data_IF_503966271829
#
_entry.id   IF_503966271829
#
_cell.length_a   1.000
_cell.length_b   1.000
_cell.length_c   1.000
_cell.angle_alpha   90.00
_cell.angle_beta   90.00
_cell.angle_gamma   90.00
#
_symmetry.space_group_name_H-M   'P 1'
#
loop_
_entity.id
_entity.type
_entity.pdbx_description
1 polymer ?
#
# COMPACT_ATOMS: atom_id res chain seq x y z
N UNK A 1 11.32 -25.63 -24.21
CA UNK A 1 10.34 -24.75 -23.54
C UNK A 1 10.76 -23.72 -22.98
N UNK A 2 12.01 -23.69 -22.10
CA UNK A 2 12.65 -22.85 -20.95
C UNK A 2 13.00 -21.74 -21.98
N UNK A 3 13.39 -21.28 -23.02
CA UNK A 3 14.44 -20.39 -23.65
C UNK A 3 13.25 -19.04 -24.30
N UNK A 4 12.20 -19.60 -24.26
CA UNK A 4 10.83 -18.73 -24.79
C UNK A 4 10.76 -17.57 -23.40
N UNK A 5 10.60 -18.43 -22.16
CA UNK A 5 10.32 -18.18 -21.07
C UNK A 5 11.42 -16.60 -20.39
N UNK A 6 12.19 -17.20 -20.86
CA UNK A 6 13.52 -16.38 -20.32
C UNK A 6 13.75 -15.02 -21.34
N UNK A 7 13.43 -15.30 -22.90
CA UNK A 7 13.53 -14.18 -23.68
C UNK A 7 11.63 -12.76 -24.03
N UNK A 8 10.77 -13.39 -23.16
CA UNK A 8 9.66 -12.64 -22.43
C UNK A 8 10.43 -12.01 -21.05
N UNK A 9 10.86 -12.47 -20.57
CA UNK A 9 10.97 -11.71 -19.14
C UNK A 9 12.14 -10.90 -19.85
N UNK A 10 13.00 -10.97 -20.25
CA UNK A 10 13.88 -10.11 -20.90
C UNK A 10 13.22 -9.16 -21.47
N UNK A 11 12.46 -8.82 -22.54
CA UNK A 11 11.85 -7.76 -22.86
C UNK A 11 10.88 -6.91 -21.97
N UNK A 12 10.27 -7.59 -21.24
CA UNK A 12 9.42 -6.95 -20.30
C UNK A 12 10.40 -6.57 -18.92
N UNK A 13 11.53 -6.65 -18.75
CA UNK A 13 12.97 -6.19 -17.95
C UNK A 13 12.78 -5.17 -18.65
N UNK A 14 13.31 -4.84 -20.12
CA UNK A 14 13.55 -3.98 -20.88
C UNK A 14 12.42 -2.30 -21.14
N UNK A 15 11.50 -3.41 -21.28
CA UNK A 15 10.39 -2.18 -21.16
C UNK A 15 10.03 -1.74 -19.61
N UNK A 16 10.06 -2.82 -18.64
CA UNK A 16 10.15 -1.58 -17.69
C UNK A 16 11.18 -0.87 -17.30
N UNK A 17 12.01 -0.79 -17.18
CA UNK A 17 13.38 0.45 -17.50
C UNK A 17 13.34 1.33 -17.66
N UNK A 18 12.40 1.33 -19.33
CA UNK A 18 11.76 2.78 -19.62
C UNK A 18 10.39 3.34 -19.13
N UNK A 19 10.12 2.60 -18.20
CA UNK A 19 9.10 3.46 -17.05
C UNK A 19 9.79 4.16 -16.06
N UNK A 20 10.70 5.13 -16.10
CA UNK A 20 10.68 5.80 -15.43
C UNK A 20 10.31 6.30 -13.76
N UNK A 21 10.02 5.21 -12.67
CA UNK A 21 8.83 5.21 -11.67
C UNK A 21 9.87 4.86 -10.51
N UNK A 22 11.31 4.81 -10.58
CA UNK A 22 12.07 4.79 -9.45
C UNK A 22 12.83 6.21 -9.37
N UNK A 23 12.01 6.97 -8.47
CA UNK A 23 12.16 8.26 -7.84
C UNK A 23 11.46 8.25 -6.63
N UNK A 24 12.30 8.31 -5.50
CA UNK A 24 11.89 8.89 -4.09
C UNK A 24 10.74 9.89 -3.81
N UNK A 25 9.58 8.75 -4.36
CA UNK A 25 8.19 10.17 -4.55
C UNK A 25 8.26 10.78 -2.88
N UNK A 26 8.66 11.91 -2.66
CA UNK A 26 8.04 13.14 -1.78
C UNK A 26 6.60 13.46 -3.19
N UNK A 27 5.89 12.35 -3.00
CA UNK A 27 4.36 13.13 -2.96
C UNK A 27 3.60 14.37 -2.28
N UNK A 28 3.80 15.39 -2.84
CA UNK A 28 3.07 16.23 -3.00
C UNK A 28 1.56 15.82 -2.61
N UNK A 29 0.86 15.63 -1.96
CA UNK A 29 -0.13 15.28 -2.22
C UNK A 29 -1.25 15.49 -3.11
N UNK A 30 -1.85 14.21 -4.24
CA UNK A 30 -2.48 14.11 -5.42
C UNK A 30 -3.02 15.19 -5.70
N UNK A 31 -3.80 16.18 -6.23
CA UNK A 31 -4.99 17.09 -6.58
C UNK A 31 -6.38 15.81 -6.60
N UNK A 32 -6.08 14.65 -7.14
CA UNK A 32 -6.98 13.34 -6.97
C UNK A 32 -7.50 13.24 -6.06
N UNK A 33 -6.21 12.91 -4.98
CA UNK A 33 -6.26 12.45 -3.31
C UNK A 33 -7.01 13.61 -2.91
N UNK A 34 -7.06 14.71 -2.75
CA UNK A 34 -7.53 15.93 -2.22
C UNK A 34 -8.58 16.12 -2.45
N UNK A 35 -9.13 15.85 -3.56
CA UNK A 35 -11.07 16.12 -3.89
C UNK A 35 -11.43 14.79 -3.78
N UNK A 36 -10.85 13.42 -3.87
CA UNK A 36 -11.66 12.13 -3.10
C UNK A 36 -11.36 12.39 -1.80
N UNK A 37 -10.80 12.91 -0.77
CA UNK A 37 -11.01 13.02 0.66
C UNK A 37 -12.20 14.13 1.09
N UNK A 38 -12.27 15.40 -0.06
CA UNK A 38 -13.12 16.22 0.30
C UNK A 38 -14.44 15.54 -0.14
N UNK A 39 -14.85 14.42 -0.76
CA UNK A 39 -16.13 13.89 -1.22
C UNK A 39 -15.98 12.23 0.07
N UNK A 40 -15.03 12.62 0.86
CA UNK A 40 -15.06 11.67 1.74
C UNK A 40 -15.84 11.46 2.57
N UNK A 41 -16.86 10.67 3.31
CA UNK A 41 -17.66 10.44 4.47
C UNK A 41 -16.72 10.09 5.78
N UNK A 42 -16.99 10.67 6.88
CA UNK A 42 -15.79 10.07 8.10
C UNK A 42 -15.96 10.52 9.33
N UNK A 43 -15.67 9.96 10.61
CA UNK A 43 -16.06 10.34 11.76
C UNK A 43 -14.61 10.56 12.42
N UNK A 44 -14.67 11.26 13.45
CA UNK A 44 -13.54 11.09 14.56
C UNK A 44 -13.65 10.10 15.63
N UNK A 45 -12.03 9.63 15.34
CA UNK A 45 -11.88 8.50 16.70
C UNK A 45 -10.76 9.30 17.37
N UNK A 46 -11.08 9.16 18.59
CA UNK A 46 -10.07 10.18 18.97
C UNK A 46 -9.22 10.74 18.64
N UNK A 47 -9.37 11.83 18.02
CA UNK A 47 -8.39 12.62 16.99
C UNK A 47 -7.82 11.85 15.92
N UNK A 48 -8.33 10.43 15.50
CA UNK A 48 -8.16 9.83 14.19
C UNK A 48 -9.22 9.86 13.64
N UNK A 49 -8.73 10.29 12.18
CA UNK A 49 -9.92 10.91 11.42
C UNK A 49 -10.29 9.29 10.44
N UNK A 50 -11.12 8.66 11.06
CA UNK A 50 -11.13 7.63 9.69
C UNK A 50 -12.61 7.78 9.00
N UNK A 51 -12.55 7.54 7.56
CA UNK A 51 -13.22 7.48 6.78
C UNK A 51 -13.38 6.97 5.34
N UNK A 52 -14.37 7.02 4.08
CA UNK A 52 -14.71 6.28 3.09
C UNK A 52 -14.82 7.07 2.17
N UNK A 53 -14.94 6.93 0.75
CA UNK A 53 -15.95 7.10 -0.42
C UNK A 53 -16.41 6.25 -0.47
N UNK A 54 -16.94 4.67 0.06
CA UNK A 54 -18.38 4.52 -0.23
C UNK A 54 -19.68 5.18 -0.13
N UNK A 55 -20.55 4.41 -0.59
CA UNK A 55 -22.10 4.91 -0.52
C UNK A 55 -22.31 4.68 1.02
N UNK A 56 -23.31 4.67 1.93
CA UNK A 56 -24.31 4.79 3.05
C UNK A 56 -24.87 2.99 2.07
N UNK A 57 -24.71 1.95 3.26
CA UNK A 57 -24.50 2.37 4.31
C UNK A 57 -23.25 2.17 5.23
N UNK A 58 -22.02 2.78 4.31
CA UNK A 58 -20.56 2.16 4.73
C UNK A 58 -20.33 1.57 5.57
N UNK A 59 -20.35 0.26 4.81
CA UNK A 59 -20.68 -1.22 5.90
C UNK A 59 -18.53 -1.32 6.09
N UNK A 60 -17.85 -0.42 5.22
CA UNK A 60 -16.46 -1.14 5.18
C UNK A 60 -15.93 0.05 6.59
N UNK A 61 -16.52 1.12 6.16
CA UNK A 61 -16.30 2.02 7.78
C UNK A 61 -16.54 1.90 8.85
N UNK A 62 -18.03 1.02 8.98
CA UNK A 62 -17.96 0.64 10.48
C UNK A 62 -17.31 -0.56 11.05
N UNK A 63 -16.00 -1.76 9.87
CA UNK A 63 -15.74 -2.87 10.27
C UNK A 63 -14.40 -2.22 10.54
N UNK A 64 -13.68 -1.00 10.22
CA UNK A 64 -12.29 -0.41 10.65
C UNK A 64 -12.87 0.48 11.82
N UNK A 65 -14.13 0.71 12.29
CA UNK A 65 -14.42 1.45 12.96
C UNK A 65 -14.23 0.10 14.75
N UNK A 66 -14.76 -0.83 14.49
CA UNK A 66 -14.55 -2.12 14.91
C UNK A 66 -13.53 -2.23 14.83
N UNK A 67 -12.56 -2.45 14.28
CA UNK A 67 -11.58 -3.04 14.06
C UNK A 67 -10.41 -2.06 15.04
N UNK A 68 -10.56 -1.06 15.07
CA UNK A 68 -9.89 0.02 16.12
C UNK A 68 -10.36 -0.06 17.96
N UNK A 69 -11.63 -0.46 17.65
CA UNK A 69 -11.95 -0.91 19.09
C UNK A 69 -11.41 -2.26 19.56
N UNK A 70 -11.25 -3.06 18.39
CA UNK A 70 -10.31 -4.04 18.72
C UNK A 70 -9.24 -3.78 19.33
N UNK A 71 -9.12 -3.05 18.19
CA UNK A 71 -7.31 -2.67 19.05
C UNK A 71 -7.09 -1.90 20.54
N UNK A 72 -8.42 -1.12 20.67
CA UNK A 72 -8.44 -0.59 21.66
C UNK A 72 -8.37 -1.52 22.89
N UNK A 73 -9.14 -2.32 22.82
CA UNK A 73 -9.96 -3.24 24.15
C UNK A 73 -8.46 -3.89 24.38
N UNK A 74 -7.64 -4.59 23.54
CA UNK A 74 -6.79 -6.09 23.61
C UNK A 74 -5.26 -5.32 23.68
N UNK A 75 -5.22 -4.07 23.11
CA UNK A 75 -3.76 -3.54 22.99
C UNK A 75 -3.48 -2.09 23.03
N UNK A 76 -3.90 -1.77 23.95
CA UNK A 76 -3.87 0.12 24.58
C UNK A 76 -2.51 0.74 23.84
N UNK A 77 -1.64 -0.02 24.27
CA UNK A 77 -0.18 0.68 23.39
C UNK A 77 -0.54 0.47 21.98
N UNK A 78 -0.86 -0.34 20.79
CA UNK A 78 -0.62 -0.50 19.65
C UNK A 78 -1.66 0.82 19.19
N UNK A 79 -2.85 0.83 19.96
CA UNK A 79 -3.44 1.78 19.77
C UNK A 79 -3.27 3.16 20.00
N UNK A 80 -3.08 3.12 21.02
CA UNK A 80 -2.58 4.58 20.53
C UNK A 80 -0.98 4.95 20.26
N UNK A 81 -0.27 4.28 19.58
CA UNK A 81 0.55 4.20 18.45
C UNK A 81 0.17 4.47 17.11
N UNK A 82 -1.46 3.71 17.15
CA UNK A 82 -1.82 4.22 15.94
C UNK A 82 -2.39 5.72 15.71
N UNK A 83 -3.05 6.10 16.89
CA UNK A 83 -3.60 7.48 16.89
C UNK A 83 -2.82 8.65 16.94
N UNK A 84 -1.47 8.34 17.35
CA UNK A 84 -0.50 9.21 17.77
C UNK A 84 0.65 9.74 16.15
N UNK A 85 0.79 8.45 15.46
CA UNK A 85 0.95 8.25 14.34
C UNK A 85 0.61 8.35 12.57
N UNK A 86 -0.54 8.03 13.04
CA UNK A 86 -1.43 8.47 11.89
C UNK A 86 -2.11 9.70 11.85
N UNK A 87 -2.49 10.20 10.77
CA UNK A 87 -3.56 11.27 10.98
C UNK A 87 -5.12 10.94 10.42
N UNK A 88 -5.02 9.98 9.91
CA UNK A 88 -6.13 8.97 8.76
C UNK A 88 -6.18 7.68 8.92
N UNK A 89 -7.05 7.16 9.06
CA UNK A 89 -7.39 5.71 8.26
C UNK A 89 -8.72 6.53 7.22
N UNK A 90 -8.17 5.65 5.70
CA UNK A 90 -9.19 5.54 4.51
C UNK A 90 -9.34 4.70 3.98
N UNK A 91 -10.54 4.41 3.99
CA UNK A 91 -11.26 3.35 2.99
C UNK A 91 -10.74 3.68 1.75
N UNK A 92 -10.97 3.44 0.63
CA UNK A 92 -10.94 3.56 -1.02
C UNK A 92 -10.22 2.31 -1.83
N UNK A 93 -10.76 2.26 -2.86
CA UNK A 93 -9.89 1.41 -3.68
C UNK A 93 -8.35 1.82 -4.20
N UNK A 94 -7.99 0.55 -3.91
CA UNK A 94 -6.09 0.95 -4.07
C UNK A 94 -6.04 -0.01 -5.18
N UNK A 95 -5.25 0.64 -6.02
CA UNK A 95 -4.63 -0.61 -7.19
C UNK A 95 -3.62 -1.13 -7.02
N UNK A 96 -3.40 -1.44 -5.34
CA UNK A 96 -1.58 -2.17 -5.45
C UNK A 96 -1.79 -3.14 -4.31
N UNK A 97 -2.13 -3.15 -3.44
CA UNK A 97 -2.50 -3.91 -2.08
C UNK A 97 -3.30 -4.04 -1.66
N UNK A 98 -3.52 -4.42 0.02
CA UNK A 98 -4.31 -4.27 0.47
C UNK A 98 -4.74 -3.29 1.21
N UNK A 99 -3.63 -2.92 2.02
CA UNK A 99 -3.53 -1.39 2.44
C UNK A 99 -1.86 -0.50 1.79
N UNK A 100 -1.64 0.51 2.11
CA UNK A 100 -0.39 1.14 2.19
C UNK A 100 -0.49 2.63 3.43
N UNK A 101 0.40 3.02 3.71
CA UNK A 101 1.07 3.75 4.35
C UNK A 101 1.41 5.05 3.68
N UNK A 102 0.07 5.78 3.28
CA UNK A 102 0.45 7.19 2.48
C UNK A 102 1.25 8.36 3.47
N UNK A 103 2.38 8.88 3.15
CA UNK A 103 3.36 9.97 3.60
C UNK A 103 2.50 11.04 3.66
N UNK A 104 2.09 11.15 2.57
CA UNK A 104 1.61 12.87 2.14
C UNK A 104 0.34 13.28 3.01
N UNK A 105 -0.43 11.92 3.31
CA UNK A 105 -1.67 11.73 3.97
C UNK A 105 -1.44 12.01 5.38
N UNK A 106 -0.52 11.54 5.85
CA UNK A 106 0.01 10.58 7.01
C UNK A 106 -1.15 9.15 7.42
N UNK A 107 -1.63 8.56 6.59
CA UNK A 107 -2.65 8.16 6.20
C UNK A 107 -2.41 6.53 5.96
N UNK A 108 -3.48 5.57 6.81
CA UNK A 108 -3.58 4.44 6.61
C UNK A 108 -4.29 3.99 5.18
N UNK A 109 -4.30 3.97 4.68
CA UNK A 109 -5.26 3.56 3.36
C UNK A 109 -5.44 2.28 2.99
N UNK A 110 -6.30 2.16 3.37
CA UNK A 110 -7.08 0.46 3.26
C UNK A 110 -8.00 0.49 1.71
N UNK A 111 -8.12 -0.75 0.98
CA UNK A 111 -8.31 -1.28 0.03
C UNK A 111 -9.99 -1.61 0.43
N UNK A 112 -11.04 -0.77 -0.18
CA UNK A 112 -12.39 -1.47 0.04
C UNK A 112 -12.73 -2.82 -0.30
N UNK A 113 -11.96 -3.30 -1.58
CA UNK A 113 -12.08 -4.66 -1.49
C UNK A 113 -12.09 -5.56 -0.77
N UNK A 114 -10.98 -5.71 0.11
CA UNK A 114 -10.14 -6.02 1.21
C UNK A 114 -11.10 -6.03 2.37
N UNK A 115 -11.19 -4.44 3.04
CA UNK A 115 -12.45 -4.30 4.20
C UNK A 115 -13.82 -4.89 3.85
N UNK A 116 -14.21 -5.15 2.62
CA UNK A 116 -15.41 -5.77 2.49
C UNK A 116 -15.55 -7.34 2.11
N UNK A 117 -14.52 -7.79 1.93
CA UNK A 117 -14.72 -9.33 1.48
C UNK A 117 -15.09 -9.93 3.05
N UNK A 118 -15.62 -10.63 2.79
CA UNK A 118 -16.40 -11.60 3.73
C UNK A 118 -15.25 -12.18 4.83
N UNK A 119 -14.66 -12.87 4.03
CA UNK A 119 -13.23 -13.82 4.64
C UNK A 119 -12.17 -12.90 4.95
N UNK A 120 -12.45 -11.52 5.21
CA UNK A 120 -11.44 -11.08 6.01
C UNK A 120 -12.23 -10.79 7.60
N UNK A 121 -11.23 -11.01 8.20
CA UNK A 121 -11.61 -10.34 9.64
C UNK A 121 -11.92 -9.56 10.39
N UNK A 122 -11.88 -8.99 11.44
CA UNK A 122 -11.37 -7.47 12.32
C UNK A 122 -10.19 -7.95 12.69
N UNK A 123 -9.81 -8.88 13.06
CA UNK A 123 -8.31 -9.58 13.49
C UNK A 123 -7.37 -8.87 12.18
N UNK A 124 -7.43 -9.21 10.98
CA UNK A 124 -6.54 -9.09 10.02
C UNK A 124 -6.64 -7.55 9.37
N UNK A 125 -8.25 -6.75 9.87
CA UNK A 125 -8.48 -5.76 9.62
C UNK A 125 -6.86 -4.81 10.69
N UNK A 126 -7.34 -5.14 11.92
CA UNK A 126 -6.51 -4.58 13.40
C UNK A 126 -5.48 -4.60 12.67
N UNK A 127 -4.73 -5.58 12.75
CA UNK A 127 -3.20 -6.21 12.07
C UNK A 127 -2.53 -4.99 10.90
N UNK A 128 -3.56 -4.93 10.23
CA UNK A 128 -3.14 -3.84 9.26
C UNK A 128 -2.77 -2.50 9.46
N UNK A 129 -3.91 -2.40 10.44
CA UNK A 129 -3.84 -0.74 10.67
C UNK A 129 -2.73 -0.68 11.43
N UNK A 130 -2.15 -1.67 12.52
CA UNK A 130 -1.07 -1.51 13.07
C UNK A 130 0.62 -2.02 12.37
N UNK A 131 0.47 -2.80 11.24
CA UNK A 131 1.40 -2.91 10.22
C UNK A 131 1.52 -1.38 9.97
N UNK A 132 0.31 -0.53 9.39
CA UNK A 132 0.72 0.64 8.39
C UNK A 132 1.22 2.19 9.18
N UNK A 133 0.56 1.43 10.58
CA UNK A 133 0.74 2.96 12.02
C UNK A 133 2.29 2.54 12.36
N UNK A 134 2.94 1.20 12.34
CA UNK A 134 4.42 0.76 11.67
C UNK A 134 5.37 1.62 11.11
N UNK A 135 4.95 1.42 10.10
CA UNK A 135 5.21 2.61 8.65
C UNK A 135 5.83 3.93 8.88
N UNK A 136 4.60 4.13 9.16
CA UNK A 136 3.89 6.18 9.67
C UNK A 136 5.39 6.42 11.02
N UNK A 137 5.22 5.23 12.04
CA UNK A 137 6.19 5.49 13.18
C UNK A 137 7.42 5.54 12.30
N UNK A 138 8.34 4.43 11.59
CA UNK A 138 9.32 4.45 11.39
C UNK A 138 9.54 5.40 10.34
N UNK A 139 8.96 6.06 9.32
CA UNK A 139 9.75 6.89 8.91
C UNK A 139 9.31 8.76 9.76
N UNK A 140 8.59 8.54 10.64
CA UNK A 140 8.82 9.59 11.85
C UNK A 140 10.50 9.40 12.44
N UNK A 141 11.36 8.64 12.77
CA UNK A 141 12.16 7.94 12.46
C UNK A 141 13.31 8.45 11.71
N UNK A 142 12.96 8.80 10.74
CA UNK A 142 13.99 9.08 9.22
C UNK A 142 14.22 7.63 8.94
N UNK A 143 13.57 6.45 8.63
CA UNK A 143 14.01 5.01 8.29
C UNK A 143 13.75 5.33 7.18
N UNK A 144 14.49 5.41 6.12
CA UNK A 144 13.76 5.45 4.34
C UNK A 144 13.12 3.92 4.19
N UNK A 145 12.18 3.81 2.95
CA UNK A 145 11.74 3.11 2.52
C UNK A 145 12.06 2.36 1.37
N UNK A 146 13.49 2.15 1.50
CA UNK A 146 14.54 1.96 0.38
C UNK A 146 14.59 0.38 0.06
N UNK A 147 14.33 -0.10 -1.16
CA UNK A 147 14.75 -1.27 -1.68
C UNK A 147 15.84 -2.45 -0.77
N UNK A 148 16.88 -1.73 -0.14
CA UNK A 148 17.90 -2.43 0.07
C UNK A 148 16.97 -3.08 2.43
N UNK A 149 15.90 -1.51 2.39
CA UNK A 149 15.75 -2.08 4.13
C UNK A 149 14.26 -2.59 3.84
N UNK A 150 13.25 -2.69 2.60
CA UNK A 150 11.97 -3.00 2.68
C UNK A 150 11.58 -4.43 3.69
N UNK A 151 12.29 -5.69 3.01
CA UNK A 151 12.60 -6.36 3.66
C UNK A 151 12.60 -6.44 5.40
N UNK A 152 13.48 -5.58 5.97
CA UNK A 152 13.51 -5.40 7.45
C UNK A 152 12.37 -4.86 7.47
N UNK A 153 11.94 -3.77 7.36
CA UNK A 153 10.92 -2.55 7.76
C UNK A 153 9.86 -3.42 7.43
N UNK A 154 9.45 -4.02 6.52
CA UNK A 154 8.14 -5.37 6.33
C UNK A 154 8.54 -6.23 7.85
N UNK A 155 9.52 -6.85 8.17
CA UNK A 155 9.71 -8.01 9.23
C UNK A 155 9.39 -6.93 10.47
N UNK A 156 9.43 -6.04 10.52
CA UNK A 156 9.40 -5.05 12.13
C UNK A 156 8.02 -5.11 12.05
N UNK A 157 7.18 -4.85 10.93
CA UNK A 157 5.92 -4.56 10.84
C UNK A 157 5.29 -5.97 11.53
N UNK A 158 5.60 -6.74 10.86
CA UNK A 158 5.04 -7.66 10.86
C UNK A 158 5.29 -8.62 12.43
N UNK A 159 6.57 -8.45 12.98
CA UNK A 159 6.43 -8.98 14.60
C UNK A 159 5.38 -7.72 15.23
N UNK A 160 5.20 -6.69 14.83
CA UNK A 160 3.94 -5.64 16.03
C UNK A 160 2.37 -6.17 15.85
N UNK A 161 2.63 -7.05 14.43
CA UNK A 161 1.02 -7.83 14.52
C UNK A 161 1.28 -8.63 14.95
N UNK A 162 1.82 -9.74 15.39
CA UNK A 162 2.13 -11.16 15.69
C UNK A 162 2.36 -10.61 17.16
N UNK A 163 3.18 -9.31 17.65
CA UNK A 163 2.66 -9.06 19.13
C UNK A 163 1.18 -8.54 19.89
N UNK A 164 0.36 -8.21 18.64
CA UNK A 164 -0.92 -7.88 18.71
C UNK A 164 -1.58 -8.93 18.79
N UNK A 165 -1.58 -9.83 17.75
CA UNK A 165 -1.97 -11.25 17.57
C UNK A 165 -1.83 -12.06 18.84
N UNK A 166 -0.47 -12.25 19.88
CA UNK A 166 -0.73 -12.79 20.82
C UNK A 166 -1.43 -12.15 21.97
N UNK A 167 -2.02 -11.15 21.88
CA UNK A 167 -2.63 -10.58 22.88
C UNK A 167 -4.57 -10.62 22.71
N UNK A 168 -4.99 -11.34 21.51
CA UNK A 168 -6.11 -11.73 21.30
C UNK A 168 -6.48 -13.07 21.44
N UNK A 169 -8.05 -13.37 22.07
CA UNK A 169 -8.23 -14.39 22.60
C UNK A 169 -7.93 -15.79 21.74
N UNK A 170 -8.39 -15.69 20.43
CA UNK A 170 -8.45 -16.62 19.43
C UNK A 170 -7.42 -16.28 18.43
N UNK A 171 -5.73 -15.58 18.73
CA UNK A 171 -4.87 -15.38 17.51
C UNK A 171 -4.12 -16.45 16.91
N UNK A 172 -3.83 -18.10 17.81
CA UNK A 172 -3.52 -18.74 17.15
C UNK A 172 -3.16 -19.37 15.82
N UNK A 173 -4.31 -18.91 15.15
CA UNK A 173 -4.20 -19.43 13.11
C UNK A 173 -3.70 -18.40 12.60
N UNK A 174 -4.18 -16.87 12.72
CA UNK A 174 -3.39 -15.83 12.16
C UNK A 174 -2.02 -15.79 12.77
N UNK A 175 -1.57 -15.98 13.77
CA UNK A 175 -0.54 -16.17 14.43
C UNK A 175 0.66 -16.97 13.49
N UNK A 176 0.15 -18.14 13.24
CA UNK A 176 0.88 -18.95 12.36
C UNK A 176 1.33 -18.47 10.65
N UNK A 177 -0.25 -18.23 10.18
CA UNK A 177 0.24 -17.41 8.80
C UNK A 177 1.20 -16.24 9.25
N UNK A 178 1.04 -15.66 10.11
CA UNK A 178 1.63 -14.56 10.32
C UNK A 178 3.20 -14.33 10.73
N UNK A 179 3.60 -15.59 10.91
CA UNK A 179 4.73 -16.30 11.74
C UNK A 179 5.54 -16.46 10.33
N UNK A 180 4.64 -17.45 9.31
CA UNK A 180 5.25 -18.08 8.26
C UNK A 180 5.35 -17.00 7.06
N UNK A 181 4.48 -15.67 7.34
CA UNK A 181 4.75 -14.41 5.99
C UNK A 181 6.05 -13.92 6.32
N UNK A 182 6.27 -14.12 8.06
CA UNK A 182 7.89 -13.22 8.16
C UNK A 182 9.10 -14.33 8.22
N UNK A 183 8.98 -15.22 8.01
CA UNK A 183 9.52 -16.38 7.41
C UNK A 183 10.11 -15.56 5.99
N UNK A 184 9.19 -15.65 5.24
CA UNK A 184 8.96 -15.76 3.76
C UNK A 184 9.53 -14.27 3.38
N UNK A 185 9.19 -13.56 3.98
CA UNK A 185 9.87 -11.97 4.34
C UNK A 185 11.03 -11.91 4.44
N UNK A 186 11.74 -12.82 5.25
CA UNK A 186 13.09 -12.48 5.58
C UNK A 186 14.12 -13.64 4.73
N UNK A 187 13.45 -14.18 3.56
CA UNK A 187 14.12 -15.08 2.70
C UNK A 187 13.78 -14.73 1.32
N UNK A 188 13.03 -14.05 1.06
CA UNK A 188 12.68 -13.51 -0.97
C UNK A 188 13.31 -11.89 -0.63
N UNK A 189 14.06 -11.62 -0.97
CA UNK A 189 14.73 -10.15 -1.55
C UNK A 189 14.37 -9.69 -2.87
N UNK A 190 14.01 -10.49 -3.69
CA UNK A 190 13.75 -10.31 -4.83
C UNK A 190 11.98 -9.66 -4.96
N UNK A 191 11.52 -10.11 -4.13
CA UNK A 191 9.75 -9.90 -4.03
C UNK A 191 9.96 -7.77 -3.29
N UNK A 192 10.88 -7.33 -2.78
CA UNK A 192 11.09 -6.48 -2.25
C UNK A 192 11.78 -5.22 -2.82
N UNK A 193 12.52 -6.04 -4.17
CA UNK A 193 13.05 -5.07 -5.34
C UNK A 193 12.27 -3.93 -5.99
N UNK A 194 12.45 -2.52 -6.47
CA UNK A 194 11.87 -1.61 -7.33
C UNK A 194 11.03 -2.35 -8.70
N UNK A 195 11.73 -3.30 -8.96
CA UNK A 195 10.60 -3.82 -10.32
C UNK A 195 9.94 -4.28 -9.83
N UNK A 196 9.94 -5.50 -8.65
CA UNK A 196 9.33 -6.26 -8.50
C UNK A 196 7.42 -5.68 -7.85
N UNK A 197 8.05 -4.40 -7.32
CA UNK A 197 6.99 -3.36 -6.51
C UNK A 197 6.85 -3.10 -7.88
N UNK A 198 6.98 -2.52 -8.76
CA UNK A 198 6.50 -1.71 -9.95
C UNK A 198 5.27 -2.63 -10.85
N UNK A 199 5.95 -4.20 -10.86
CA UNK A 199 5.31 -4.95 -11.63
C UNK A 199 3.69 -5.22 -11.02
N UNK A 200 3.85 -5.60 -9.54
CA UNK A 200 2.64 -5.78 -9.20
C UNK A 200 1.63 -4.26 -8.74
N UNK A 201 2.34 -3.00 -8.65
CA UNK A 201 1.54 -1.85 -8.97
C UNK A 201 0.34 -1.85 -10.63
N UNK A 202 1.55 -2.56 -11.69
CA UNK A 202 0.95 -2.36 -12.97
C UNK A 202 -0.53 -3.19 -12.91
N UNK A 203 -0.27 -4.26 -12.00
CA UNK A 203 -1.01 -5.74 -12.14
C UNK A 203 -2.27 -5.31 -11.44
N UNK A 204 -1.78 -4.56 -10.03
CA UNK A 204 -2.97 -4.23 -9.24
C UNK A 204 -3.95 -2.69 -10.21
N UNK A 205 -2.91 -2.13 -10.94
CA UNK A 205 -3.99 -1.19 -11.39
C UNK A 205 -4.69 -1.42 -12.41
N UNK A 206 -4.52 -2.84 -13.68
CA UNK A 206 -5.31 -3.81 -14.34
C UNK A 206 -6.15 -4.22 -13.51
N UNK A 207 -6.11 -4.83 -12.34
CA UNK A 207 -7.43 -5.43 -11.76
C UNK A 207 -8.06 -4.06 -11.47
N UNK A 208 -7.42 -3.23 -10.70
CA UNK A 208 -9.10 -2.50 -10.38
C UNK A 208 -9.52 -1.83 -11.45
N UNK A 209 -8.85 -1.97 -12.67
CA UNK A 209 -10.04 -1.18 -13.69
C UNK A 209 -10.72 -2.10 -13.92
N UNK A 210 -10.86 -3.31 -13.95
CA UNK A 210 -11.18 -4.41 -14.71
C UNK A 210 -12.13 -4.75 -13.33
N UNK A 211 -12.45 -4.50 -12.53
CA UNK A 211 -12.74 -4.59 -11.01
C UNK A 211 -13.96 -3.25 -11.28
N UNK A 212 -13.93 -2.35 -11.72
CA UNK A 212 -14.51 -1.02 -12.14
C UNK A 212 -15.13 -1.26 -13.14
N UNK A 213 -15.36 -2.15 -14.05
CA UNK A 213 -15.76 -2.92 -15.28
C UNK A 213 -15.35 -2.02 -16.39
N UNK A 214 -13.78 -1.64 -16.58
CA UNK A 214 -13.42 -1.65 -17.71
C UNK A 214 -12.91 -2.26 -18.88
N UNK A 215 -13.38 -2.17 -20.55
CA UNK A 215 -13.12 -3.16 -20.74
C UNK A 215 -11.79 -3.62 -21.36
N UNK A 216 -11.10 -5.29 -21.55
CA UNK A 216 -9.69 -4.87 -22.22
C UNK A 216 -8.87 -4.09 -23.00
N UNK A 217 -9.71 -3.62 -23.99
CA UNK A 217 -9.28 -2.79 -24.97
C UNK A 217 -8.49 -1.56 -24.29
N UNK A 218 -10.16 -0.97 -23.62
CA UNK A 218 -9.63 0.79 -22.59
C UNK A 218 -8.58 0.46 -21.85
N UNK A 219 -8.13 -0.25 -21.17
CA UNK A 219 -6.91 -0.81 -20.79
C UNK A 219 -5.78 -0.76 -21.23
N UNK A 220 -5.93 -1.66 -22.53
CA UNK A 220 -4.03 -1.25 -23.13
C UNK A 220 -4.54 0.09 -24.11
N UNK A 221 -4.96 0.75 -24.26
CA UNK A 221 -4.76 2.23 -24.35
C UNK A 221 -4.61 2.91 -23.42
N UNK A 222 -4.83 2.89 -21.88
CA UNK A 222 -4.62 3.30 -21.06
C UNK A 222 -3.17 3.11 -20.44
N UNK A 223 -2.67 1.91 -20.36
CA UNK A 223 -1.51 1.47 -20.52
C UNK A 223 -0.87 1.93 -21.33
N UNK A 224 -0.89 2.43 -22.75
CA UNK A 224 0.38 2.89 -23.66
C UNK A 224 -0.17 4.19 -23.66
N UNK A 225 -0.93 5.26 -23.29
CA UNK A 225 -1.05 6.47 -22.82
C UNK A 225 0.10 6.80 -21.86
N UNK A 226 -0.43 5.86 -20.91
CA UNK A 226 0.53 6.02 -19.51
C UNK A 226 2.45 6.11 -20.07
N UNK A 227 2.18 4.68 -20.85
CA UNK A 227 3.60 4.58 -21.61
C UNK A 227 4.52 5.70 -22.13
N UNK A 228 3.78 6.41 -23.30
CA UNK A 228 3.81 7.43 -24.25
C UNK A 228 4.17 8.20 -23.08
N UNK A 229 3.52 8.75 -22.34
CA UNK A 229 3.45 10.17 -21.98
C UNK A 229 4.97 10.09 -20.50
N UNK A 230 4.94 8.54 -20.04
CA UNK A 230 6.19 8.72 -19.26
C UNK A 230 7.78 9.03 -19.92
N UNK A 231 7.66 8.18 -20.95
CA UNK A 231 8.48 8.28 -22.19
C UNK A 231 9.15 9.74 -22.23
N UNK A 232 8.11 10.65 -22.50
CA UNK A 232 8.33 11.98 -23.18
C UNK A 232 8.44 12.95 -21.95
N UNK A 233 8.17 12.32 -20.78
CA UNK A 233 9.07 13.00 -19.31
C UNK A 233 10.43 12.81 -19.28
N UNK A 234 10.56 11.46 -19.52
CA UNK A 234 12.03 11.24 -19.51
C UNK A 234 13.11 12.02 -20.78
N UNK A 235 12.94 12.24 -21.73
CA UNK A 235 13.17 13.04 -22.67
C UNK A 235 13.64 14.72 -22.77
N UNK A 236 12.38 14.92 -21.79
CA UNK A 236 12.68 16.48 -21.13
C UNK A 236 13.23 16.75 -20.05
N UNK A 237 13.33 15.56 -18.95
CA UNK A 237 14.55 15.16 -18.13
C UNK A 237 15.81 15.13 -18.44
N UNK A 238 16.07 14.86 -19.87
CA UNK A 238 17.40 14.44 -19.69
C UNK A 238 17.72 15.79 -20.73
N UNK A 239 16.89 16.18 -21.54
CA UNK A 239 17.50 17.37 -21.61
C UNK A 239 18.00 18.97 -21.34
N UNK A 240 16.94 18.42 -19.78
CA UNK A 240 17.15 19.88 -18.83
C UNK A 240 18.61 19.92 -18.03
N UNK A 241 19.15 18.75 -18.03
CA UNK A 241 20.63 18.64 -17.41
C UNK A 241 21.40 19.64 -17.86
N UNK A 242 22.20 20.49 -17.14
CA UNK A 242 23.19 21.91 -17.85
C UNK A 242 24.29 20.57 -17.85
N UNK A 243 24.73 20.85 -18.81
CA UNK A 243 26.24 20.41 -19.06
C UNK A 243 26.60 21.51 -17.82
N UNK A 244 27.26 20.39 -16.91
CA UNK A 244 28.75 20.58 -16.03
C UNK A 244 29.84 20.69 -17.21
N UNK A 245 30.28 21.96 -17.69
CA UNK A 245 31.83 22.37 -17.96
C UNK A 245 32.63 21.95 -16.66
N UNK A 246 33.65 21.19 -17.34
CA UNK A 246 34.91 20.72 -16.69
C UNK A 246 35.36 22.25 -16.43
#
# INVERSE_FOLDING_TARGET
>A
MRKGRRLQQLETQRDLRRFGWVKKQDRKTDAVDCLSLWFSTGSDIDGLWVGTTEGKPYPGLRRVEDALQLIKRHDSLHYSRAIHNLARVWVRLLPTARACYDRSLKACVLDERYVLLETTTLEQIACTIIHEATHAKLERWGISYDEKERSRIEAVCLRRELHFIGRLPRGEQLSDEKALTLEWCLSDHDYFSDLSLQQRYLQGVIETLRYLGAPDWLIRILLKVRAVVSGVHRLVSVARRPQRKA
#
